data_IF_661683293169
#
_entry.id   IF_661683293169
#
_cell.length_a   1.000
_cell.length_b   1.000
_cell.length_c   1.000
_cell.angle_alpha   90.00
_cell.angle_beta   90.00
_cell.angle_gamma   90.00
#
_symmetry.space_group_name_H-M   'P 1'
#
loop_
_entity.id
_entity.type
_entity.pdbx_description
1 polymer ?
#
# COMPACT_ATOMS: atom_id res chain seq x y z
N UNK A 1 -14.08 1.04 -14.57
CA UNK A 1 -12.31 0.81 -13.67
C UNK A 1 -12.27 -0.05 -12.66
N UNK A 2 -11.56 -1.22 -13.68
CA UNK A 2 -11.74 -2.58 -13.29
C UNK A 2 -11.18 -2.93 -12.29
N UNK A 3 -10.00 -2.26 -11.38
CA UNK A 3 -9.73 -2.44 -10.37
C UNK A 3 -10.55 -2.05 -9.44
N UNK A 4 -11.28 -0.86 -9.45
CA UNK A 4 -12.48 -0.15 -8.74
C UNK A 4 -13.56 -1.44 -8.22
N UNK A 5 -13.94 -1.97 -9.42
CA UNK A 5 -15.40 -3.10 -9.26
C UNK A 5 -14.81 -4.34 -9.01
N UNK A 6 -13.64 -4.62 -8.88
CA UNK A 6 -13.26 -5.83 -8.32
C UNK A 6 -13.05 -5.58 -6.56
N UNK A 7 -12.57 -4.43 -6.22
CA UNK A 7 -12.25 -3.63 -4.50
C UNK A 7 -13.69 -3.94 -4.31
N UNK A 8 -14.71 -3.59 -4.87
CA UNK A 8 -16.26 -3.01 -4.33
C UNK A 8 -16.71 -4.47 -4.35
N UNK A 9 -16.60 -4.92 -5.34
CA UNK A 9 -17.35 -6.56 -5.45
C UNK A 9 -16.70 -7.60 -3.90
N UNK A 10 -15.29 -7.60 -4.22
CA UNK A 10 -14.59 -8.24 -3.05
C UNK A 10 -14.76 -7.52 -1.56
N UNK A 11 -15.64 -6.48 -0.83
CA UNK A 11 -15.59 -5.86 -0.25
C UNK A 11 -17.43 -5.12 0.48
N UNK A 12 -18.28 -6.00 -0.94
CA UNK A 12 -19.55 -5.85 -0.34
C UNK A 12 -19.84 -6.34 0.80
N UNK A 13 -19.39 -7.63 1.39
CA UNK A 13 -19.96 -8.14 2.99
C UNK A 13 -19.67 -6.66 3.81
N UNK A 14 -18.87 -6.37 4.13
CA UNK A 14 -18.91 -5.38 4.69
C UNK A 14 -19.74 -3.97 4.85
N UNK A 15 -20.38 -3.89 3.76
CA UNK A 15 -21.14 -2.72 3.56
C UNK A 15 -20.71 -1.32 3.81
N UNK A 16 -21.61 -0.78 4.62
CA UNK A 16 -21.00 0.94 4.57
C UNK A 16 -20.63 1.16 5.81
N UNK A 17 -19.36 0.01 6.16
CA UNK A 17 -18.50 0.03 7.57
C UNK A 17 -17.81 0.99 7.40
N UNK A 18 -17.22 2.08 8.35
CA UNK A 18 -16.17 3.04 8.07
C UNK A 18 -15.12 2.80 8.54
N UNK A 19 -13.69 2.60 8.17
CA UNK A 19 -12.67 2.12 8.57
C UNK A 19 -12.18 3.33 8.25
N UNK A 20 -10.77 3.41 9.83
CA UNK A 20 -10.17 4.56 10.30
C UNK A 20 -8.70 4.26 9.92
N UNK A 21 -8.65 2.74 9.51
CA UNK A 21 -7.23 3.18 8.66
C UNK A 21 -7.19 1.82 7.75
N UNK A 22 -6.63 2.17 6.73
CA UNK A 22 -5.55 0.50 6.18
C UNK A 22 -4.04 0.72 6.14
N UNK A 23 -3.64 -1.13 6.34
CA UNK A 23 -2.50 -1.26 6.91
C UNK A 23 -1.90 -2.00 5.63
N UNK A 24 -0.94 -2.18 5.11
CA UNK A 24 -0.46 -2.43 3.75
C UNK A 24 0.71 -3.28 4.27
N UNK A 25 0.69 -4.30 3.71
CA UNK A 25 2.52 -5.48 4.50
C UNK A 25 2.36 -5.72 2.98
N UNK A 26 3.70 -5.94 2.82
CA UNK A 26 4.69 -6.44 1.66
C UNK A 26 4.31 -5.84 0.46
N UNK A 27 4.85 -6.31 -0.48
CA UNK A 27 4.90 -6.39 -2.00
C UNK A 27 4.73 -4.94 -2.58
N UNK A 28 3.95 -4.29 -3.09
CA UNK A 28 3.63 -2.74 -3.41
C UNK A 28 3.60 -1.78 -2.51
N UNK A 29 3.38 -2.16 -1.06
CA UNK A 29 3.35 -0.62 -0.12
C UNK A 29 4.79 -0.65 -0.41
N UNK A 30 5.45 -1.44 0.24
CA UNK A 30 7.33 -1.41 0.62
C UNK A 30 7.98 -0.41 -0.39
N UNK A 31 7.51 -1.34 -1.21
CA UNK A 31 8.15 -0.85 -2.52
C UNK A 31 7.80 0.71 -2.72
N UNK A 32 6.17 1.19 -2.84
CA UNK A 32 6.06 2.86 -2.83
C UNK A 32 6.88 3.37 -2.05
N UNK A 33 6.95 2.57 -0.64
CA UNK A 33 7.38 3.68 0.39
C UNK A 33 9.17 4.13 0.43
N UNK A 34 9.59 2.86 0.00
CA UNK A 34 11.21 2.66 -0.34
C UNK A 34 11.46 4.13 -1.86
N UNK A 35 9.99 3.90 -2.60
CA UNK A 35 9.99 5.19 -4.03
C UNK A 35 10.16 6.35 -3.10
N UNK A 36 9.13 6.81 -2.23
CA UNK A 36 8.95 7.76 -1.93
C UNK A 36 10.09 8.65 -0.90
N UNK A 37 10.67 7.69 -0.51
CA UNK A 37 11.68 7.93 0.66
C UNK A 37 13.18 8.16 -0.39
N UNK A 38 13.27 7.80 -1.46
CA UNK A 38 14.33 7.60 -2.24
C UNK A 38 15.38 6.47 -1.59
N UNK A 39 15.26 5.41 -1.36
CA UNK A 39 15.62 4.51 -0.51
C UNK A 39 16.77 4.10 -1.93
N UNK A 40 17.96 4.31 -2.14
CA UNK A 40 19.16 2.99 -2.68
C UNK A 40 19.62 1.91 -2.12
N UNK A 41 19.23 1.35 -0.21
CA UNK A 41 19.29 0.43 0.10
C UNK A 41 18.00 -0.09 1.24
N UNK A 42 17.68 -0.56 1.09
CA UNK A 42 15.93 -0.84 1.54
C UNK A 42 16.52 -1.17 2.99
N UNK A 43 15.95 -0.78 4.05
CA UNK A 43 16.08 -0.66 5.66
C UNK A 43 14.59 -0.71 5.80
N UNK A 44 14.03 -2.11 6.33
CA UNK A 44 12.84 -2.20 6.93
C UNK A 44 12.39 -1.11 8.09
N UNK A 45 13.66 -0.79 8.67
CA UNK A 45 13.24 0.02 10.14
C UNK A 45 12.45 1.64 9.86
N UNK A 46 13.22 1.85 8.58
CA UNK A 46 12.55 3.16 7.88
C UNK A 46 11.17 3.25 6.99
N UNK A 47 10.58 1.50 6.29
CA UNK A 47 9.90 1.65 6.08
C UNK A 47 8.41 1.13 7.34
N UNK A 48 8.81 0.31 7.92
CA UNK A 48 7.68 -0.02 8.89
C UNK A 48 6.80 1.37 9.62
N UNK A 49 5.70 1.45 9.69
CA UNK A 49 5.28 2.24 10.03
C UNK A 49 5.50 3.52 9.22
N UNK A 50 5.51 3.89 7.71
CA UNK A 50 5.32 4.63 6.95
C UNK A 50 4.14 4.99 6.79
N UNK A 51 4.10 6.29 6.52
CA UNK A 51 2.33 6.51 6.09
C UNK A 51 2.35 7.09 4.72
N UNK A 52 1.88 6.47 3.56
CA UNK A 52 1.83 6.70 2.17
C UNK A 52 0.30 7.66 1.92
N UNK A 53 0.18 9.35 1.55
CA UNK A 53 -1.50 9.58 1.48
C UNK A 53 -1.54 9.66 0.33
N UNK A 54 -3.64 9.24 0.30
CA UNK A 54 -3.56 8.91 -1.09
C UNK A 54 -2.95 9.73 -2.32
N UNK A 55 -2.67 11.13 -2.31
CA UNK A 55 -1.97 11.71 -3.12
C UNK A 55 -0.91 11.09 -3.05
N UNK A 56 -0.37 10.79 -2.46
CA UNK A 56 1.51 10.20 -2.72
C UNK A 56 1.32 8.67 -3.71
N UNK A 57 0.50 7.85 -3.71
CA UNK A 57 -0.34 6.69 -4.60
C UNK A 57 -0.27 6.99 -5.63
N UNK A 58 -1.25 7.95 -5.67
CA UNK A 58 -1.98 8.60 -6.96
C UNK A 58 -1.07 8.94 -8.01
N UNK A 59 0.17 9.77 -7.27
CA UNK A 59 1.18 10.35 -7.97
C UNK A 59 2.35 9.01 -8.31
N UNK A 60 2.58 8.31 -7.66
CA UNK A 60 3.52 7.07 -8.06
C UNK A 60 2.61 6.11 -9.36
N UNK A 61 1.34 5.79 -9.24
CA UNK A 61 0.64 5.01 -10.09
C UNK A 61 0.53 5.93 -11.41
N UNK A 62 0.40 7.30 -11.14
CA UNK A 62 0.27 8.43 -12.65
C UNK A 62 1.53 7.74 -13.50
N UNK A 63 2.67 8.27 -12.27
CA UNK A 63 4.05 8.26 -13.06
C UNK A 63 4.34 7.00 -13.36
N UNK A 64 4.36 5.93 -12.60
CA UNK A 64 5.06 4.71 -13.17
C UNK A 64 4.08 3.84 -14.12
N UNK A 65 2.97 4.60 -14.32
CA UNK A 65 1.95 4.21 -15.65
C UNK A 65 2.84 4.50 -17.03
N UNK A 66 3.65 6.00 -17.30
CA UNK A 66 4.16 6.06 -18.32
C UNK A 66 5.60 6.02 -18.23
N UNK A 67 6.04 4.74 -17.90
CA UNK A 67 7.57 4.56 -17.85
C UNK A 67 7.41 3.12 -17.80
N UNK A 68 8.85 2.42 -18.89
CA UNK A 68 8.79 0.98 -19.10
C UNK A 68 9.82 0.51 -17.92
N UNK A 69 9.15 -0.40 -18.06
CA UNK A 69 9.65 -1.62 -17.26
C UNK A 69 11.54 -1.42 -16.64
N UNK A 70 11.96 -1.11 -17.72
CA UNK A 70 13.22 -0.93 -17.77
C UNK A 70 13.74 0.48 -17.38
N UNK A 71 12.80 1.96 -17.27
CA UNK A 71 12.90 2.84 -16.90
C UNK A 71 11.93 2.86 -14.91
N UNK A 72 11.19 1.67 -14.66
CA UNK A 72 10.72 1.68 -13.73
C UNK A 72 12.12 1.08 -12.51
N UNK A 73 12.74 -0.16 -13.22
CA UNK A 73 14.11 -0.69 -12.54
C UNK A 73 14.97 0.42 -12.15
N UNK A 74 15.21 1.76 -12.94
CA UNK A 74 16.46 2.64 -12.16
C UNK A 74 15.76 2.85 -11.11
N UNK A 75 14.58 3.22 -10.51
CA UNK A 75 14.19 4.30 -9.45
C UNK A 75 14.74 3.57 -8.55
N UNK A 76 15.46 4.19 -7.66
CA UNK A 76 15.89 4.66 -6.44
C UNK A 76 14.55 3.67 -5.19
N UNK A 77 14.47 2.43 -4.54
CA UNK A 77 13.46 1.67 -3.86
C UNK A 77 12.37 1.12 -4.96
N UNK A 78 12.89 1.04 -6.01
CA UNK A 78 12.49 -0.26 -6.69
C UNK A 78 12.77 -1.71 -6.80
N UNK A 79 12.42 -2.44 -6.31
CA UNK A 79 12.50 -4.28 -6.03
C UNK A 79 12.60 -4.43 -7.28
N UNK A 80 13.70 -5.57 -7.58
CA UNK A 80 13.60 -5.95 -9.19
C UNK A 80 12.44 -7.05 -8.81
N UNK A 81 12.06 -7.26 -9.98
CA UNK A 81 10.83 -8.37 -10.30
C UNK A 81 9.56 -7.79 -9.60
N UNK A 82 9.09 -6.17 -8.65
CA UNK A 82 8.14 -5.27 -8.27
C UNK A 82 7.92 -4.76 -10.27
N UNK A 83 8.90 -4.36 -10.58
CA UNK A 83 8.53 -3.45 -11.58
C UNK A 83 7.13 -3.65 -13.14
N UNK A 84 6.79 -4.93 -12.74
CA UNK A 84 5.81 -5.46 -13.48
C UNK A 84 4.71 -5.33 -12.77
N UNK A 85 4.18 -5.27 -11.67
CA UNK A 85 3.28 -5.86 -11.01
C UNK A 85 3.03 -3.86 -9.79
N UNK A 86 3.48 -3.06 -10.03
CA UNK A 86 3.73 -2.10 -8.79
C UNK A 86 2.74 -0.99 -9.39
N UNK A 87 2.08 -0.91 -11.01
CA UNK A 87 1.59 0.05 -10.86
C UNK A 87 -0.35 -1.14 -11.35
N UNK A 88 -0.47 -1.38 -11.79
CA UNK A 88 -1.46 -2.57 -11.04
C UNK A 88 -1.83 -2.58 -9.42
N UNK A 89 -1.10 -2.76 -8.44
CA UNK A 89 -0.58 -3.03 -6.98
C UNK A 89 -1.37 -1.60 -6.69
N UNK A 90 -0.41 -0.45 -7.10
CA UNK A 90 -1.10 1.17 -6.85
C UNK A 90 -2.24 1.06 -6.97
N UNK A 91 -2.70 0.98 -8.32
CA UNK A 91 -4.07 1.34 -8.56
C UNK A 91 -5.28 0.59 -7.54
N UNK A 92 -4.87 -0.75 -7.30
CA UNK A 92 -5.39 -1.20 -6.11
C UNK A 92 -5.84 -0.82 -4.83
N UNK A 93 -4.88 -0.31 -4.48
CA UNK A 93 -3.98 0.73 -2.97
C UNK A 93 -5.63 2.40 -3.57
N UNK A 94 -4.98 2.77 -3.96
CA UNK A 94 -6.21 3.68 -4.34
C UNK A 94 -7.67 3.08 -4.59
N UNK A 95 -8.02 2.33 -5.20
CA UNK A 95 -9.55 1.69 -5.20
C UNK A 95 -9.72 1.91 -3.95
N UNK A 96 -8.87 0.60 -3.13
CA UNK A 96 -9.05 0.42 -1.90
C UNK A 96 -9.59 1.74 -0.87
N UNK A 97 -8.29 3.12 -1.17
CA UNK A 97 -8.16 4.03 0.03
C UNK A 97 -9.35 4.79 -0.97
N UNK A 98 -10.52 4.63 -1.99
CA UNK A 98 -11.35 5.38 -2.50
C UNK A 98 -12.93 4.41 -1.82
N UNK A 99 -13.08 3.08 -2.27
CA UNK A 99 -13.77 2.76 -1.61
C UNK A 99 -14.21 2.59 0.03
N UNK A 100 -13.03 2.59 0.58
CA UNK A 100 -13.32 3.36 2.23
C UNK A 100 -13.31 4.74 2.66
N UNK A 101 -13.04 5.18 1.57
CA UNK A 101 -12.82 6.92 2.11
C UNK A 101 -11.77 7.07 3.07
N UNK A 102 -10.48 6.56 2.61
CA UNK A 102 -8.97 6.77 3.29
C UNK A 102 -8.27 7.78 2.96
N UNK A 103 -7.83 8.68 3.16
CA UNK A 103 -6.73 9.39 2.74
C UNK A 103 -5.15 9.03 2.56
N UNK A 104 -5.29 7.95 3.17
CA UNK A 104 -3.90 7.14 3.53
C UNK A 104 -3.95 5.99 4.11
N UNK A 105 -2.43 5.37 4.15
CA UNK A 105 -2.06 4.11 4.15
C UNK A 105 -1.10 4.20 4.89
N UNK A 106 -1.21 3.54 6.05
CA UNK A 106 0.13 2.54 6.82
C UNK A 106 0.81 1.40 6.22
N UNK A 107 2.48 1.68 6.31
CA UNK A 107 2.95 0.86 5.54
C UNK A 107 3.67 -0.08 7.08
N UNK A 108 3.28 -1.05 6.89
CA UNK A 108 4.22 -2.20 7.71
C UNK A 108 5.15 -3.56 6.43
N UNK A 109 6.18 -3.80 7.62
CA UNK A 109 7.17 -4.83 6.85
C UNK A 109 7.20 -5.57 7.49
N UNK A 110 6.11 -5.63 9.08
CA UNK A 110 6.07 -7.01 9.26
C UNK A 110 5.63 -8.33 8.81
N UNK A 111 6.35 -9.67 9.12
CA UNK A 111 5.42 -10.79 8.39
C UNK A 111 3.89 -10.57 8.46
N UNK A 112 3.33 -11.81 7.97
CA UNK A 112 2.09 -11.66 7.97
C UNK A 112 1.11 -11.92 9.93
N UNK A 113 2.05 -13.05 10.16
CA UNK A 113 2.03 -13.61 12.20
C UNK A 113 2.37 -11.95 12.39
N UNK A 114 3.18 -11.87 12.42
CA UNK A 114 3.37 -11.22 13.43
C UNK A 114 1.92 -9.06 13.30
N UNK A 115 2.11 -8.85 12.02
CA UNK A 115 0.55 -8.14 11.95
C UNK A 115 -0.43 -8.63 12.50
N UNK A 116 -0.70 -10.18 12.27
CA UNK A 116 -2.12 -10.56 12.94
C UNK A 116 -2.04 -10.48 14.42
N UNK A 117 -0.37 -10.87 15.45
CA UNK A 117 -0.29 -10.49 16.93
C UNK A 117 -0.96 -8.71 17.25
N UNK A 118 0.14 -8.36 16.44
CA UNK A 118 0.09 -6.74 16.59
C UNK A 118 -1.80 -5.81 16.36
N UNK A 119 -1.71 -6.41 15.47
CA UNK A 119 -3.88 -6.95 15.13
C UNK A 119 -4.78 -6.70 16.53
N UNK A 120 -4.43 -7.98 17.03
CA UNK A 120 -5.03 -8.76 18.10
C UNK A 120 -4.62 -7.87 19.46
N UNK A 121 -3.26 -7.45 19.58
CA UNK A 121 -3.07 -6.74 20.62
C UNK A 121 -3.65 -5.16 20.64
N UNK A 122 -3.84 -4.79 19.43
CA UNK A 122 -4.37 -2.90 19.12
C UNK A 122 -5.91 -3.15 19.89
N UNK A 123 -6.64 -4.48 19.16
CA UNK A 123 -8.21 -4.22 18.76
C UNK A 123 -8.29 -4.95 20.35
N UNK A 124 -7.32 -5.40 21.70
CA UNK A 124 -8.00 -5.44 23.21
C UNK A 124 -7.79 -4.28 23.72
N UNK A 125 -7.20 -3.42 23.38
CA UNK A 125 -6.88 -1.65 23.79
C UNK A 125 -7.54 -0.78 23.08
N UNK A 126 -8.64 -1.07 22.29
CA UNK A 126 -9.70 -0.36 21.76
C UNK A 126 -11.12 -0.21 22.26
N UNK A 127 -11.42 -1.50 23.13
CA UNK A 127 -12.57 -1.93 23.78
C UNK A 127 -12.52 -1.32 24.67
N UNK A 128 -11.94 -0.07 25.29
CA UNK A 128 -11.95 0.27 26.72
C UNK A 128 -13.33 1.66 26.52
#
# INVERSE_FOLDING_TARGET
YYAAGRIEDGTRPFGRRRFRRLIGTAGTFTTLAAMERGMTRYDPARINGARLSAAVVRRWADRLGRMTDAQRLRLPGMEKGRERYVVPGALLIVAAMERFRLNGVTVSDAGLLEGILAGVGRNGGEDG
#
